data_IF_147966009272
#
_entry.id   IF_147966009272
#
_cell.length_a   1.000
_cell.length_b   1.000
_cell.length_c   1.000
_cell.angle_alpha   90.00
_cell.angle_beta   90.00
_cell.angle_gamma   90.00
#
_symmetry.space_group_name_H-M   'P 1'
#
loop_
_entity.id
_entity.type
_entity.pdbx_description
1 polymer ?
#
# COMPACT_ATOMS: atom_id res chain seq x y z
N UNK A 1 28.61 -20.58 10.26
CA UNK A 1 27.61 -21.27 9.46
C UNK A 1 27.16 -22.10 11.01
N UNK A 2 25.99 -21.96 11.58
CA UNK A 2 25.59 -22.25 12.98
C UNK A 2 25.12 -23.88 12.73
N UNK A 3 25.31 -24.72 13.84
CA UNK A 3 24.30 -26.09 12.82
C UNK A 3 23.67 -26.21 14.39
N UNK A 4 22.38 -25.86 14.09
CA UNK A 4 21.24 -25.91 15.32
C UNK A 4 20.94 -27.35 14.75
N UNK A 5 21.06 -28.17 15.73
CA UNK A 5 20.81 -29.64 16.22
C UNK A 5 18.64 -29.44 16.98
N UNK A 6 18.21 -29.43 15.75
CA UNK A 6 17.30 -29.81 16.01
C UNK A 6 16.85 -31.72 16.67
N UNK A 7 15.97 -31.95 17.87
CA UNK A 7 15.83 -33.44 17.95
C UNK A 7 14.09 -33.60 17.74
N UNK A 8 15.00 -34.98 16.95
CA UNK A 8 13.31 -36.05 16.34
C UNK A 8 13.35 -36.67 17.19
N UNK A 9 11.78 -36.86 17.75
CA UNK A 9 11.77 -38.22 18.09
C UNK A 9 11.22 -38.85 17.50
N UNK A 10 11.50 -40.17 17.79
CA UNK A 10 11.32 -41.70 17.10
C UNK A 10 10.80 -42.68 17.76
N UNK A 11 9.33 -43.32 17.62
CA UNK A 11 9.35 -44.08 18.68
C UNK A 11 10.23 -45.22 18.35
N UNK A 12 10.11 -46.67 19.40
CA UNK A 12 11.82 -47.31 19.13
C UNK A 12 11.59 -48.51 18.27
N UNK A 13 10.40 -48.73 17.50
CA UNK A 13 9.93 -49.39 16.62
C UNK A 13 10.39 -48.88 15.14
N UNK A 14 10.18 -47.24 15.00
CA UNK A 14 11.29 -47.04 13.80
C UNK A 14 12.18 -46.58 14.08
N UNK A 15 12.81 -46.74 15.30
CA UNK A 15 14.47 -46.28 15.30
C UNK A 15 15.14 -47.96 14.91
N UNK A 16 14.82 -49.30 15.34
CA UNK A 16 14.83 -50.27 15.33
C UNK A 16 15.14 -50.37 13.16
N UNK A 17 13.65 -50.04 12.80
CA UNK A 17 13.51 -50.19 11.30
C UNK A 17 14.59 -49.23 10.14
N UNK A 18 15.10 -47.76 11.16
CA UNK A 18 16.03 -47.16 10.55
C UNK A 18 17.54 -47.88 10.55
N UNK A 19 17.14 -48.35 12.00
CA UNK A 19 18.91 -49.32 12.24
C UNK A 19 19.18 -50.23 11.67
N UNK A 20 18.29 -51.14 10.97
CA UNK A 20 18.31 -52.08 10.01
C UNK A 20 18.23 -52.07 8.60
N UNK A 21 17.81 -50.71 8.60
CA UNK A 21 17.62 -50.06 6.98
C UNK A 21 19.08 -49.15 6.66
N UNK A 22 19.75 -49.06 7.62
CA UNK A 22 21.31 -48.52 7.49
C UNK A 22 22.35 -49.20 7.98
N UNK A 23 22.08 -50.37 8.60
CA UNK A 23 22.88 -51.71 8.57
C UNK A 23 23.13 -52.44 6.90
N UNK A 24 21.77 -52.50 6.33
CA UNK A 24 22.06 -53.43 4.86
C UNK A 24 22.45 -52.59 4.19
N UNK A 25 22.74 -51.42 4.23
CA UNK A 25 23.66 -49.98 3.43
C UNK A 25 25.34 -49.97 3.82
N UNK A 26 25.65 -50.73 4.86
CA UNK A 26 26.94 -50.68 5.87
C UNK A 26 26.85 -48.84 6.13
N UNK A 27 25.93 -48.29 6.90
CA UNK A 27 26.14 -47.05 6.70
C UNK A 27 25.15 -46.82 8.11
N UNK A 28 25.70 -45.82 9.16
CA UNK A 28 25.25 -45.42 10.70
C UNK A 28 23.57 -45.17 10.12
N UNK A 29 22.62 -45.05 11.24
CA UNK A 29 21.21 -44.39 11.64
C UNK A 29 21.22 -42.93 11.20
N UNK A 30 22.13 -42.36 11.92
CA UNK A 30 22.17 -40.96 11.53
C UNK A 30 22.86 -40.66 10.57
N UNK A 31 23.32 -41.00 9.44
CA UNK A 31 23.71 -40.34 8.45
C UNK A 31 22.67 -40.81 7.00
N UNK A 32 21.95 -41.74 7.57
CA UNK A 32 21.23 -42.25 6.89
C UNK A 32 19.53 -41.31 6.89
N UNK A 33 19.06 -41.08 8.19
CA UNK A 33 18.37 -39.98 8.59
C UNK A 33 18.05 -38.69 7.86
N UNK A 34 19.87 -38.42 8.12
CA UNK A 34 20.50 -36.89 7.39
C UNK A 34 20.28 -36.66 6.03
N UNK A 35 20.64 -38.24 5.26
CA UNK A 35 20.60 -38.42 3.96
C UNK A 35 19.59 -38.28 3.18
N UNK A 36 18.28 -38.97 3.55
CA UNK A 36 16.58 -39.09 3.43
C UNK A 36 16.10 -37.76 3.08
N UNK A 37 16.54 -36.43 4.60
CA UNK A 37 15.90 -35.67 4.53
C UNK A 37 16.21 -34.83 3.64
N UNK A 38 17.72 -34.43 3.09
CA UNK A 38 18.44 -33.73 1.80
C UNK A 38 17.75 -34.12 0.96
N UNK A 39 17.54 -35.71 0.73
CA UNK A 39 17.06 -35.89 -0.61
C UNK A 39 15.70 -35.71 -0.98
N UNK A 40 14.89 -35.98 -0.02
CA UNK A 40 13.32 -35.40 0.49
C UNK A 40 12.98 -34.11 -0.09
N UNK A 41 14.16 -32.92 0.73
CA UNK A 41 13.91 -31.35 0.27
C UNK A 41 13.92 -31.30 -1.04
N UNK A 42 15.21 -31.78 -1.48
CA UNK A 42 15.82 -31.80 -2.78
C UNK A 42 14.32 -32.25 -4.01
N UNK A 43 13.72 -33.34 -3.64
CA UNK A 43 12.78 -33.68 -4.32
C UNK A 43 11.51 -32.49 -4.45
N UNK A 44 11.02 -31.54 -2.97
CA UNK A 44 10.82 -30.78 -2.97
C UNK A 44 11.02 -29.74 -3.65
N UNK A 45 11.92 -29.22 -3.35
CA UNK A 45 12.76 -27.85 -4.10
C UNK A 45 12.42 -28.19 -6.05
N UNK A 46 12.74 -29.34 -6.20
CA UNK A 46 12.49 -29.76 -7.73
C UNK A 46 10.99 -29.80 -8.13
N UNK A 47 9.79 -29.41 -7.45
CA UNK A 47 8.81 -29.88 -7.93
C UNK A 47 8.03 -31.11 -8.46
N UNK A 48 8.83 -32.41 -7.55
CA UNK A 48 8.20 -33.44 -8.08
C UNK A 48 6.90 -33.70 -6.82
N UNK A 49 5.52 -34.14 -7.17
CA UNK A 49 4.66 -34.40 -6.55
C UNK A 49 4.97 -34.95 -5.14
N UNK A 50 5.26 -35.50 -3.87
CA UNK A 50 5.44 -35.84 -2.39
C UNK A 50 4.10 -37.35 -2.95
N UNK A 51 4.80 -38.77 -2.58
CA UNK A 51 3.72 -39.90 -2.60
C UNK A 51 3.33 -39.58 -1.43
N UNK A 52 1.62 -39.36 -1.16
CA UNK A 52 0.97 -39.35 0.21
C UNK A 52 0.91 -40.05 1.11
N UNK A 53 1.53 -39.68 2.40
CA UNK A 53 1.37 -40.04 3.70
C UNK A 53 -0.21 -40.65 3.86
N UNK A 54 -0.46 -41.65 4.00
CA UNK A 54 -1.61 -42.66 4.42
C UNK A 54 -2.33 -42.13 5.50
N UNK A 55 -3.06 -41.25 5.69
CA UNK A 55 -4.47 -40.91 6.67
C UNK A 55 -4.73 -42.25 7.04
N UNK A 56 -4.42 -42.21 8.43
CA UNK A 56 -4.80 -43.79 9.42
C UNK A 56 -5.56 -43.35 10.79
N UNK A 57 -6.80 -42.49 10.42
CA UNK A 57 -7.35 -42.31 11.35
C UNK A 57 -8.90 -42.47 11.01
N UNK A 58 -9.63 -43.59 11.10
CA UNK A 58 -10.81 -43.94 11.17
C UNK A 58 -10.99 -45.53 11.92
N UNK A 59 -11.04 -45.85 13.01
CA UNK A 59 -11.78 -47.16 13.77
C UNK A 59 -11.27 -46.86 14.99
N UNK A 60 -12.40 -45.98 15.60
CA UNK A 60 -12.99 -46.86 17.26
C UNK A 60 -12.96 -47.11 18.40
N UNK A 61 -13.19 -46.28 18.99
CA UNK A 61 -13.09 -46.96 20.33
C UNK A 61 -12.48 -46.63 21.80
N UNK A 62 -11.80 -45.57 22.28
CA UNK A 62 -12.69 -45.43 24.26
C UNK A 62 -12.31 -44.20 24.49
N UNK A 63 -13.08 -43.12 25.02
CA UNK A 63 -12.93 -42.30 26.29
C UNK A 63 -11.21 -41.86 26.60
N UNK A 64 -11.46 -40.49 26.43
CA UNK A 64 -11.34 -39.39 27.53
C UNK A 64 -10.47 -38.26 27.06
N UNK A 65 -10.89 -37.58 27.42
CA UNK A 65 -10.27 -36.24 27.52
C UNK A 65 -8.95 -35.61 26.46
N UNK A 66 -9.23 -34.98 25.44
CA UNK A 66 -8.13 -34.97 24.17
C UNK A 66 -8.28 -33.14 24.24
N UNK A 67 -7.50 -32.58 24.93
CA UNK A 67 -6.81 -31.30 24.80
C UNK A 67 -6.15 -31.22 23.26
N UNK A 68 -6.78 -30.40 22.25
CA UNK A 68 -6.96 -30.30 20.95
C UNK A 68 -5.57 -30.17 20.44
N UNK A 69 -4.80 -31.09 19.67
CA UNK A 69 -3.76 -31.03 18.74
C UNK A 69 -4.15 -30.18 17.63
N UNK A 70 -3.38 -29.54 17.39
CA UNK A 70 -3.74 -28.32 16.11
C UNK A 70 -3.82 -29.04 15.21
N UNK A 71 -4.91 -29.59 14.33
CA UNK A 71 -5.51 -30.16 13.38
C UNK A 71 -4.97 -28.86 12.43
N UNK A 72 -4.33 -29.64 10.98
CA UNK A 72 -4.37 -29.08 9.87
C UNK A 72 -5.51 -29.06 9.27
N UNK A 73 -5.69 -27.46 9.98
CA UNK A 73 -6.80 -26.83 9.02
C UNK A 73 -7.06 -26.99 7.49
N UNK A 74 -7.74 -27.46 6.50
CA UNK A 74 -7.62 -27.60 5.23
C UNK A 74 -7.91 -26.23 4.86
N UNK A 75 -6.81 -25.45 4.16
CA UNK A 75 -6.68 -24.24 3.97
C UNK A 75 -7.53 -24.16 2.89
N UNK A 76 -8.60 -23.58 3.26
CA UNK A 76 -9.67 -22.76 1.89
C UNK A 76 -9.01 -21.57 1.27
N UNK A 77 -8.78 -21.36 0.06
CA UNK A 77 -8.83 -20.02 -0.68
C UNK A 77 -9.69 -19.48 0.14
N UNK A 78 -9.14 -18.16 0.09
CA UNK A 78 -9.99 -17.05 0.26
C UNK A 78 -10.82 -16.73 1.31
N UNK A 79 -10.92 -17.83 2.25
CA UNK A 79 -11.30 -17.62 4.05
C UNK A 79 -11.02 -16.51 4.55
N UNK A 80 -9.55 -15.97 4.70
CA UNK A 80 -8.79 -14.85 5.56
C UNK A 80 -9.60 -13.93 4.35
N UNK A 81 -9.65 -13.75 3.52
CA UNK A 81 -10.59 -12.18 2.50
C UNK A 81 -11.91 -12.02 3.27
N UNK A 82 -12.70 -13.32 2.63
CA UNK A 82 -13.95 -13.21 3.82
C UNK A 82 -14.54 -12.62 4.99
N UNK A 83 -13.80 -13.21 6.01
CA UNK A 83 -13.41 -13.02 7.11
C UNK A 83 -13.67 -11.41 7.36
N UNK A 84 -12.76 -10.78 6.37
CA UNK A 84 -12.70 -9.49 6.47
C UNK A 84 -13.65 -8.54 5.79
N UNK A 85 -14.74 -8.69 5.10
CA UNK A 85 -15.58 -8.21 4.32
C UNK A 85 -16.63 -8.25 5.67
N UNK A 86 -16.52 -7.23 6.41
CA UNK A 86 -18.08 -6.49 6.96
C UNK A 86 -19.12 -6.49 6.21
N UNK A 87 -20.61 -6.98 6.95
CA UNK A 87 -21.38 -6.52 6.29
C UNK A 87 -21.57 -4.88 6.08
N UNK A 88 -22.09 -4.51 5.08
CA UNK A 88 -22.73 -2.68 4.71
C UNK A 88 -23.49 -2.65 5.44
N UNK A 89 -23.53 -1.61 6.01
CA UNK A 89 -24.82 -0.75 6.61
C UNK A 89 -25.60 -0.23 5.22
N UNK A 90 -27.04 -0.17 5.33
CA UNK A 90 -27.47 0.56 4.23
C UNK A 90 -27.03 1.61 3.58
N UNK A 91 -26.48 2.91 4.09
CA UNK A 91 -25.79 3.83 3.99
C UNK A 91 -24.60 3.11 3.29
N UNK A 92 -23.82 2.81 3.87
CA UNK A 92 -22.44 2.11 3.00
C UNK A 92 -22.59 1.48 1.59
N UNK A 93 -23.78 0.46 1.70
CA UNK A 93 -24.46 -0.20 0.25
C UNK A 93 -24.26 0.97 -0.81
N UNK A 94 -24.91 2.16 -0.27
CA UNK A 94 -25.25 2.86 -1.18
C UNK A 94 -24.56 3.60 -1.82
N UNK A 95 -23.54 3.84 -0.97
CA UNK A 95 -22.60 4.97 -1.50
C UNK A 95 -21.19 3.93 -2.61
N UNK A 96 -21.58 2.63 -2.08
CA UNK A 96 -20.55 1.25 -3.02
C UNK A 96 -21.24 1.58 -4.17
N UNK A 97 -22.52 1.44 -4.56
CA UNK A 97 -23.56 1.22 -5.50
C UNK A 97 -23.01 2.85 -6.26
N UNK A 98 -23.21 3.84 -5.41
CA UNK A 98 -23.02 4.88 -6.63
C UNK A 98 -21.58 5.35 -7.22
N UNK A 99 -20.60 4.49 -6.75
CA UNK A 99 -19.04 4.59 -6.84
C UNK A 99 -19.08 5.11 -8.34
N UNK A 100 -19.19 4.39 -9.21
CA UNK A 100 -18.80 4.58 -10.90
C UNK A 100 -20.27 4.38 -11.62
N UNK A 101 -21.43 5.35 -10.68
CA UNK A 101 -22.84 5.53 -11.49
C UNK A 101 -22.45 6.98 -13.06
N UNK A 102 -23.28 6.36 -13.96
CA UNK A 102 -23.05 7.10 -15.20
C UNK A 102 -23.64 8.10 -14.87
N UNK A 103 -22.56 9.59 -15.28
CA UNK A 103 -22.36 11.37 -15.14
C UNK A 103 -24.38 11.49 -15.60
N UNK A 104 -24.73 10.94 -16.78
CA UNK A 104 -25.74 11.22 -17.07
C UNK A 104 -27.05 10.45 -15.93
N UNK A 105 -26.60 9.68 -14.80
CA UNK A 105 -27.80 9.67 -14.08
C UNK A 105 -27.30 10.32 -12.96
N UNK A 106 -26.20 10.57 -12.46
CA UNK A 106 -25.64 11.02 -11.15
C UNK A 106 -26.14 12.95 -11.02
N UNK A 107 -25.68 13.28 -12.41
CA UNK A 107 -25.94 14.79 -12.86
C UNK A 107 -27.53 14.75 -12.68
N UNK A 108 -28.44 14.11 -13.65
CA UNK A 108 -29.83 14.88 -13.08
C UNK A 108 -30.58 14.27 -11.83
N UNK A 109 -30.07 13.35 -11.14
CA UNK A 109 -30.69 13.38 -10.09
C UNK A 109 -30.19 14.70 -8.89
N UNK A 110 -29.03 15.05 -9.21
CA UNK A 110 -27.85 16.14 -8.76
C UNK A 110 -29.12 17.60 -8.79
N UNK A 111 -29.47 17.66 -10.20
CA UNK A 111 -29.88 19.35 -11.10
C UNK A 111 -30.87 19.48 -10.44
N UNK A 112 -31.22 18.96 -9.71
CA UNK A 112 -33.52 19.56 -9.26
C UNK A 112 -32.62 19.74 -7.73
N UNK A 113 -31.97 18.94 -6.84
CA UNK A 113 -31.29 19.33 -5.61
C UNK A 113 -30.35 20.97 -5.66
N UNK A 114 -29.78 20.64 -6.64
CA UNK A 114 -29.28 21.89 -6.54
C UNK A 114 -29.66 23.37 -6.98
N UNK A 115 -30.28 23.11 -7.70
CA UNK A 115 -31.50 24.30 -8.40
C UNK A 115 -31.82 25.19 -7.41
N UNK A 116 -31.19 26.22 -7.07
CA UNK A 116 -31.43 27.61 -6.49
C UNK A 116 -32.82 28.37 -6.92
N UNK A 117 -34.17 28.69 -6.38
CA UNK A 117 -34.89 29.53 -6.50
C UNK A 117 -34.28 30.90 -7.47
N UNK A 118 -35.06 31.31 -8.36
CA UNK A 118 -34.87 32.39 -9.19
C UNK A 118 -33.94 33.73 -8.39
N UNK A 119 -34.92 34.18 -7.33
CA UNK A 119 -34.48 34.98 -6.25
C UNK A 119 -32.98 35.06 -5.13
N UNK A 120 -33.33 33.50 -5.28
CA UNK A 120 -31.87 33.18 -4.62
C UNK A 120 -30.56 33.02 -5.80
N UNK A 121 -30.83 32.78 -6.68
CA UNK A 121 -29.89 32.62 -7.34
C UNK A 121 -29.21 33.81 -8.38
N UNK A 122 -29.86 34.88 -8.25
CA UNK A 122 -29.85 36.39 -8.78
C UNK A 122 -28.94 36.60 -7.58
N UNK A 123 -29.61 36.77 -6.51
CA UNK A 123 -28.42 37.49 -4.99
C UNK A 123 -27.08 36.70 -5.41
N UNK A 124 -26.93 35.28 -5.47
CA UNK A 124 -25.98 34.63 -4.95
C UNK A 124 -24.81 35.11 -6.42
N UNK A 125 -25.45 35.26 -7.26
CA UNK A 125 -24.71 35.67 -8.66
C UNK A 125 -23.98 36.97 -8.34
N UNK A 126 -25.15 38.35 -7.70
CA UNK A 126 -24.54 39.53 -7.51
C UNK A 126 -23.37 39.46 -6.41
N UNK A 127 -23.51 38.43 -4.87
CA UNK A 127 -22.54 38.37 -4.34
C UNK A 127 -21.55 37.75 -4.70
N UNK A 128 -21.54 36.86 -5.32
CA UNK A 128 -20.33 35.84 -6.36
C UNK A 128 -19.73 37.40 -7.05
N UNK A 129 -20.37 38.06 -7.94
CA UNK A 129 -19.65 38.96 -9.06
C UNK A 129 -19.06 39.95 -8.72
N UNK A 130 -19.55 40.51 -6.96
CA UNK A 130 -19.13 41.65 -5.98
C UNK A 130 -17.78 40.85 -5.87
N UNK A 131 -17.42 39.98 -4.89
CA UNK A 131 -16.65 38.82 -4.60
C UNK A 131 -15.71 38.69 -5.62
N UNK A 132 -15.59 38.09 -6.82
CA UNK A 132 -15.04 38.19 -7.51
C UNK A 132 -14.15 39.54 -7.82
N UNK A 133 -15.60 40.47 -8.53
CA UNK A 133 -14.67 41.87 -8.71
C UNK A 133 -13.53 42.47 -8.07
N UNK A 134 -14.18 42.39 -6.59
CA UNK A 134 -13.04 43.07 -5.12
C UNK A 134 -11.75 42.03 -5.99
N UNK A 135 -11.72 40.70 -5.65
CA UNK A 135 -10.67 40.05 -6.03
C UNK A 135 -9.46 40.29 -7.27
N UNK A 136 -10.33 40.50 -7.92
CA UNK A 136 -9.56 40.45 -9.74
C UNK A 136 -9.06 42.10 -9.68
N UNK A 137 -9.68 42.97 -8.99
CA UNK A 137 -9.47 44.32 -9.11
C UNK A 137 -8.89 44.58 -7.60
N UNK A 138 -8.65 43.96 -6.92
CA UNK A 138 -7.70 44.16 -5.78
C UNK A 138 -6.41 44.46 -6.06
N UNK A 139 -5.60 45.96 -6.02
CA UNK A 139 -4.33 46.43 -6.48
C UNK A 139 -3.20 45.54 -5.74
N UNK A 140 -3.92 44.75 -4.44
CA UNK A 140 -2.28 44.30 -3.96
C UNK A 140 -2.61 42.87 -4.47
N UNK A 141 -3.71 42.39 -4.56
CA UNK A 141 -3.74 40.77 -4.76
C UNK A 141 -2.70 40.38 -6.25
N UNK A 142 -2.82 41.03 -7.15
CA UNK A 142 -1.91 41.42 -8.58
C UNK A 142 -0.56 41.77 -7.92
N UNK A 143 -0.62 41.82 -6.76
CA UNK A 143 0.60 42.83 -5.84
C UNK A 143 1.94 42.19 -6.38
N UNK A 144 2.41 41.25 -5.98
CA UNK A 144 3.32 40.31 -6.70
C UNK A 144 3.62 39.66 -7.77
N UNK A 145 2.15 39.70 -8.90
CA UNK A 145 2.41 39.00 -10.18
C UNK A 145 2.82 40.48 -11.22
N UNK A 146 1.56 41.45 -10.53
CA UNK A 146 2.41 42.66 -11.58
C UNK A 146 2.97 43.95 -10.72
N UNK A 147 4.07 43.79 -9.72
CA UNK A 147 5.29 44.34 -9.45
C UNK A 147 6.60 43.29 -10.09
N UNK A 148 6.11 41.90 -10.15
CA UNK A 148 7.11 41.32 -11.13
C UNK A 148 6.98 41.52 -12.98
N UNK A 149 5.61 41.26 -12.97
CA UNK A 149 5.08 41.75 -14.46
C UNK A 149 5.89 43.37 -14.93
N UNK A 150 5.29 44.07 -14.30
CA UNK A 150 5.98 45.40 -14.23
C UNK A 150 7.58 45.36 -14.26
N UNK A 151 8.45 44.58 -13.37
CA UNK A 151 9.70 44.51 -13.88
C UNK A 151 10.49 43.94 -15.23
N UNK A 152 9.47 42.78 -15.66
CA UNK A 152 9.80 42.39 -16.63
C UNK A 152 9.06 43.56 -17.71
N UNK A 153 8.45 43.89 -17.97
CA UNK A 153 7.79 45.15 -18.64
C UNK A 153 8.61 46.31 -19.10
N UNK A 154 9.11 47.11 -17.71
CA UNK A 154 9.99 48.22 -17.84
C UNK A 154 11.71 47.36 -18.11
N UNK A 155 12.15 46.40 -18.11
CA UNK A 155 13.23 45.74 -18.71
C UNK A 155 12.88 45.01 -19.75
N UNK A 156 11.97 45.10 -20.70
CA UNK A 156 11.98 44.37 -21.43
C UNK A 156 12.72 42.81 -21.68
N UNK A 157 11.71 42.19 -20.18
CA UNK A 157 12.36 40.68 -19.80
C UNK A 157 11.73 39.68 -20.53
N UNK A 158 12.24 38.50 -20.96
CA UNK A 158 11.20 37.40 -21.35
C UNK A 158 11.05 36.54 -20.23
N UNK A 159 10.26 35.61 -19.72
CA UNK A 159 9.66 34.79 -18.85
C UNK A 159 11.11 34.22 -17.89
N UNK A 160 11.60 33.76 -19.08
CA UNK A 160 12.51 32.99 -18.07
C UNK A 160 14.22 33.53 -17.93
N UNK A 161 14.27 35.39 -18.49
CA UNK A 161 14.84 35.88 -17.85
C UNK A 161 14.50 36.45 -16.50
N UNK A 162 13.06 36.71 -16.59
CA UNK A 162 12.72 37.31 -15.18
C UNK A 162 12.72 36.12 -13.83
N UNK A 163 12.86 34.79 -14.08
CA UNK A 163 13.33 33.71 -13.45
C UNK A 163 14.31 33.92 -13.15
N UNK A 164 15.53 33.94 -13.70
CA UNK A 164 16.66 34.22 -13.66
C UNK A 164 17.32 35.13 -13.03
N UNK A 165 16.52 36.75 -12.98
CA UNK A 165 16.59 37.55 -12.15
C UNK A 165 16.31 37.50 -10.99
N UNK A 166 15.25 37.02 -10.45
CA UNK A 166 14.77 36.49 -9.46
C UNK A 166 16.02 35.51 -8.71
N UNK A 167 16.33 34.43 -9.49
CA UNK A 167 17.60 33.49 -8.44
C UNK A 167 18.27 34.25 -8.10
N UNK A 168 19.12 35.27 -9.06
CA UNK A 168 20.11 36.29 -8.30
C UNK A 168 19.67 37.13 -6.97
N UNK A 169 18.46 37.40 -7.61
CA UNK A 169 18.25 38.33 -6.42
C UNK A 169 18.01 37.40 -5.18
N UNK A 170 17.38 36.22 -5.35
CA UNK A 170 17.76 35.71 -3.98
C UNK A 170 19.24 35.14 -3.27
N UNK A 171 20.01 34.48 -4.60
CA UNK A 171 21.46 34.32 -4.03
C UNK A 171 21.98 35.75 -3.49
N UNK A 172 21.60 37.02 -4.09
CA UNK A 172 22.61 37.94 -3.55
C UNK A 172 21.88 38.46 -2.20
N UNK A 173 20.32 37.98 -1.75
CA UNK A 173 20.02 38.50 -0.68
C UNK A 173 20.37 36.72 0.66
N UNK A 174 21.19 36.63 0.31
CA UNK A 174 22.14 35.22 1.09
C UNK A 174 23.12 35.87 1.42
N UNK A 175 23.98 36.90 0.68
CA UNK A 175 24.93 37.95 1.02
C UNK A 175 24.36 38.39 2.79
N UNK A 176 24.78 38.58 3.82
CA UNK A 176 24.16 38.69 5.18
C UNK A 176 24.81 40.25 5.44
N UNK A 177 26.11 40.36 4.34
CA UNK A 177 26.96 42.39 4.64
C UNK A 177 25.90 42.89 3.68
N UNK A 178 25.37 43.79 3.33
CA UNK A 178 24.77 44.95 2.68
C UNK A 178 25.87 45.38 1.68
N UNK A 179 27.53 45.95 2.16
CA UNK A 179 28.37 46.24 1.94
C UNK A 179 29.04 45.47 1.07
N UNK A 180 29.21 44.40 1.40
CA UNK A 180 29.86 43.21 0.31
C UNK A 180 28.78 42.72 -0.68
N UNK A 181 27.62 42.72 -0.89
CA UNK A 181 26.46 42.72 -1.92
C UNK A 181 26.52 43.75 -2.47
N UNK A 182 26.54 45.18 -2.27
CA UNK A 182 26.32 46.19 -3.25
C UNK A 182 27.87 46.34 -4.01
N UNK A 183 28.73 46.04 -3.46
CA UNK A 183 30.37 46.06 -3.91
C UNK A 183 30.19 45.18 -5.28
N UNK A 184 29.40 43.74 -4.91
CA UNK A 184 30.05 42.61 -5.98
C UNK A 184 28.53 43.13 -7.17
N UNK A 185 27.84 43.66 -6.72
CA UNK A 185 26.81 44.33 -7.70
C UNK A 185 27.27 45.56 -8.54
N UNK A 186 28.64 45.94 -8.10
CA UNK A 186 28.92 46.84 -8.65
C UNK A 186 29.95 46.50 -9.97
#
# INVERSE_FOLDING_TARGET
>A
MGTTTMGVKLDDATRERIKSAATRIDRTPHWLIKQAIFSYLEQLENSDTLPELPALLSGAANESDEAPTPAEEPHQPFLDFAEQILPQSVSRAAITAAYRRPETEAVSMLLEQARLPQPVAEQAHKLAYQLADKLRNQKNASGRAGMVQGLLQEFSLSSQEGVALMCLAEALLRIPDKATRDALIR
#
